data_IF_898748684494
#
_entry.id   IF_898748684494
#
_cell.length_a   1.000
_cell.length_b   1.000
_cell.length_c   1.000
_cell.angle_alpha   90.00
_cell.angle_beta   90.00
_cell.angle_gamma   90.00
#
_symmetry.space_group_name_H-M   'P 1'
#
loop_
_entity.id
_entity.type
_entity.pdbx_description
1 polymer ?
#
# COMPACT_ATOMS: atom_id res chain seq x y z
N UNK A 1 -3.62 -13.57 23.99
CA UNK A 1 -4.08 -13.35 23.26
C UNK A 1 -4.18 -11.93 22.43
N UNK A 2 -3.33 -10.74 23.57
CA UNK A 2 -3.36 -9.58 22.72
C UNK A 2 -1.95 -9.48 21.60
N UNK A 3 -1.10 -10.54 21.89
CA UNK A 3 0.05 -10.62 21.09
C UNK A 3 -0.46 -11.63 19.68
N UNK A 4 -1.63 -12.18 19.44
CA UNK A 4 -2.11 -12.79 18.63
C UNK A 4 -2.85 -11.83 17.62
N UNK A 5 -3.54 -11.24 18.19
CA UNK A 5 -4.60 -9.52 17.76
C UNK A 5 -3.27 -9.23 16.83
N UNK A 6 -2.39 -8.58 17.71
CA UNK A 6 -1.63 -7.41 17.06
C UNK A 6 -0.79 -8.43 15.89
N UNK A 7 -0.55 -9.37 15.49
CA UNK A 7 0.37 -10.17 14.79
C UNK A 7 -0.58 -10.54 13.36
N UNK A 8 -2.02 -10.38 13.72
CA UNK A 8 -2.85 -10.77 12.99
C UNK A 8 -3.03 -9.33 12.38
N UNK A 9 -3.02 -8.33 12.87
CA UNK A 9 -3.15 -6.52 12.32
C UNK A 9 -2.37 -6.59 11.26
N UNK A 10 -0.39 -6.93 12.41
CA UNK A 10 0.42 -6.76 11.20
C UNK A 10 0.18 -7.57 9.77
N UNK A 11 -0.18 -8.64 9.83
CA UNK A 11 -0.46 -9.61 8.59
C UNK A 11 -1.35 -9.37 7.69
N UNK A 12 -2.49 -8.21 8.10
CA UNK A 12 -3.52 -7.68 7.31
C UNK A 12 -2.71 -6.33 6.52
N UNK A 13 -2.24 -5.48 7.51
CA UNK A 13 -1.27 -4.72 7.17
C UNK A 13 -0.42 -5.11 5.91
N UNK A 14 0.48 -6.12 6.07
CA UNK A 14 1.21 -6.70 4.80
C UNK A 14 0.76 -7.25 3.79
N UNK A 15 -0.61 -7.36 4.15
CA UNK A 15 -1.75 -7.69 2.71
C UNK A 15 -2.11 -6.62 2.13
N UNK A 16 -2.41 -5.83 2.85
CA UNK A 16 -2.94 -4.41 1.98
C UNK A 16 -1.23 -4.18 1.49
N UNK A 17 -0.53 -4.03 1.87
CA UNK A 17 0.96 -3.56 0.95
C UNK A 17 1.09 -4.52 0.13
N UNK A 18 0.79 -5.58 0.06
CA UNK A 18 1.03 -6.62 -1.27
C UNK A 18 -0.44 -6.35 -2.52
N UNK A 19 -1.88 -5.90 -1.72
CA UNK A 19 -2.32 -5.42 -2.76
C UNK A 19 -2.10 -4.16 -3.89
N UNK A 20 -1.62 -3.46 -3.24
CA UNK A 20 -1.07 -1.74 -3.56
C UNK A 20 0.31 -2.50 -4.35
N UNK A 21 1.22 -3.13 -3.88
CA UNK A 21 1.78 -4.06 -5.56
C UNK A 21 1.25 -4.69 -6.48
N UNK A 22 0.21 -5.48 -6.30
CA UNK A 22 -0.18 -6.32 -7.57
C UNK A 22 -0.94 -5.29 -8.48
N UNK A 23 -1.72 -3.99 -7.94
CA UNK A 23 -2.40 -3.21 -8.71
C UNK A 23 -1.40 -2.40 -9.33
N UNK A 24 -0.02 -2.27 -8.77
CA UNK A 24 0.58 -0.85 -9.51
C UNK A 24 1.78 -1.66 -10.32
N UNK A 25 1.84 -3.15 -10.42
CA UNK A 25 2.19 -4.23 -11.63
C UNK A 25 1.14 -4.45 -12.97
N UNK A 26 0.15 -4.63 -12.45
CA UNK A 26 -1.19 -4.20 -13.30
C UNK A 26 -0.70 -3.37 -14.62
N UNK A 27 -1.22 -1.90 -13.64
CA UNK A 27 -0.79 -0.38 -14.34
C UNK A 27 0.40 -0.88 -15.33
N UNK A 28 1.34 -1.17 -14.55
CA UNK A 28 2.85 -0.84 -15.21
C UNK A 28 2.54 -1.75 -16.58
N UNK A 29 1.62 -2.80 -16.77
CA UNK A 29 1.78 -3.85 -17.76
C UNK A 29 0.92 -3.41 -18.86
N UNK A 30 -0.12 -2.46 -18.12
CA UNK A 30 -1.05 -2.08 -19.32
C UNK A 30 -0.72 -0.72 -20.32
N UNK A 31 0.41 0.12 -19.43
CA UNK A 31 0.66 1.08 -19.73
C UNK A 31 1.37 0.72 -21.11
N UNK A 32 2.06 0.03 -21.41
CA UNK A 32 2.91 -0.37 -22.60
C UNK A 32 2.00 -0.95 -23.85
N UNK A 33 0.42 -0.96 -23.98
CA UNK A 33 -0.53 -1.54 -24.78
C UNK A 33 -0.90 -0.05 -25.32
N UNK A 34 -1.81 -0.58 -26.55
CA UNK A 34 -2.53 0.99 -27.13
C UNK A 34 -3.61 1.46 -26.63
N UNK A 35 -3.69 2.38 -25.23
CA UNK A 35 -4.69 3.10 -24.22
C UNK A 35 -5.74 3.12 -24.57
N UNK A 36 -6.94 2.62 -24.92
CA UNK A 36 -7.80 3.16 -24.97
C UNK A 36 -8.52 4.20 -23.83
N UNK A 37 -9.55 5.24 -24.12
CA UNK A 37 -9.72 6.16 -23.24
C UNK A 37 -10.34 5.53 -21.85
N UNK A 38 -11.53 4.08 -22.33
CA UNK A 38 -11.80 3.70 -21.10
C UNK A 38 -10.61 3.46 -20.41
N UNK A 39 -9.83 2.59 -21.12
CA UNK A 39 -8.38 1.80 -19.76
C UNK A 39 -7.61 3.34 -19.28
N UNK A 40 -7.23 4.41 -20.10
CA UNK A 40 -7.18 5.07 -19.55
C UNK A 40 -7.92 5.86 -18.06
N UNK A 41 -8.90 6.22 -18.50
CA UNK A 41 -9.71 6.50 -17.16
C UNK A 41 -9.42 5.18 -16.02
N UNK A 42 -9.36 4.25 -16.32
CA UNK A 42 -9.38 3.07 -15.52
C UNK A 42 -8.10 3.07 -14.78
N UNK A 43 -7.04 3.49 -15.29
CA UNK A 43 -5.76 3.86 -14.44
C UNK A 43 -5.82 5.07 -13.66
N UNK A 44 -6.55 6.23 -13.97
CA UNK A 44 -6.77 6.97 -12.97
C UNK A 44 -7.70 6.98 -12.14
N UNK A 45 -8.46 6.02 -12.24
CA UNK A 45 -9.32 5.76 -10.64
C UNK A 45 -8.76 4.77 -9.68
N UNK A 46 -8.04 3.99 -10.96
CA UNK A 46 -7.13 2.92 -9.80
C UNK A 46 -6.15 3.64 -8.56
N UNK A 47 -5.67 4.81 -9.31
CA UNK A 47 -4.49 5.40 -9.06
C UNK A 47 -5.17 6.33 -7.39
N UNK A 48 -6.67 6.86 -7.38
CA UNK A 48 -7.25 6.86 -6.30
C UNK A 48 -7.33 6.29 -5.22
N UNK A 49 -7.73 5.26 -5.59
CA UNK A 49 -7.87 4.08 -4.68
C UNK A 49 -6.79 3.49 -4.28
N UNK A 50 -5.27 3.48 -4.84
CA UNK A 50 -4.23 3.56 -4.15
C UNK A 50 -3.93 4.26 -3.45
N UNK A 51 -3.91 6.09 -3.28
CA UNK A 51 -3.88 6.88 -2.48
C UNK A 51 -4.55 6.81 -1.35
N UNK A 52 -5.75 6.35 -1.52
CA UNK A 52 -6.80 5.66 -0.04
C UNK A 52 -5.98 4.65 0.52
N UNK A 53 -5.60 4.22 -0.10
CA UNK A 53 -5.12 2.50 0.54
C UNK A 53 -3.80 2.75 1.38
N UNK A 54 -2.98 3.68 0.91
CA UNK A 54 -1.63 3.84 1.09
C UNK A 54 -2.26 4.96 2.86
N UNK A 55 -2.89 5.98 2.57
CA UNK A 55 -3.32 6.74 3.78
C UNK A 55 -3.93 5.84 4.77
N UNK A 56 -4.55 4.44 4.39
CA UNK A 56 -5.39 3.72 5.25
C UNK A 56 -4.10 2.95 6.07
N UNK A 57 -3.04 2.46 5.34
CA UNK A 57 -1.81 1.30 5.71
C UNK A 57 -1.26 2.71 6.78
N UNK A 58 -0.79 3.77 6.33
CA UNK A 58 0.12 4.82 7.14
C UNK A 58 -0.94 5.08 8.29
N UNK A 59 -2.29 4.92 8.93
CA UNK A 59 -2.99 6.11 9.62
C UNK A 59 -3.12 4.25 10.78
N UNK A 60 -3.41 3.07 10.26
CA UNK A 60 -3.36 2.22 10.85
C UNK A 60 -1.90 1.69 11.35
N UNK A 61 -1.15 1.70 10.87
CA UNK A 61 0.08 1.86 11.39
C UNK A 61 0.65 2.31 12.55
N UNK A 62 0.38 4.02 12.29
CA UNK A 62 0.18 5.01 13.37
C UNK A 62 -0.48 4.76 14.90
N UNK A 63 -1.68 3.66 14.37
CA UNK A 63 -2.37 3.14 15.56
C UNK A 63 -1.83 2.11 16.02
N UNK A 64 -1.34 1.57 15.46
CA UNK A 64 -0.83 0.09 15.86
C UNK A 64 0.47 0.39 17.00
N UNK A 65 0.88 1.36 16.43
CA UNK A 65 2.43 1.67 17.16
C UNK A 65 1.50 2.75 18.77
N UNK A 66 0.62 3.00 18.36
CA UNK A 66 0.05 4.22 19.96
C UNK A 66 -0.24 3.54 20.55
N UNK A 67 -1.48 2.14 20.34
CA UNK A 67 -2.43 1.23 20.93
C UNK A 67 -1.74 0.04 21.60
N UNK A 68 -0.64 -0.01 20.75
CA UNK A 68 0.32 -1.82 20.83
C UNK A 68 1.45 -1.43 21.70
N UNK A 69 2.20 -0.02 21.53
CA UNK A 69 3.65 -0.21 22.17
C UNK A 69 4.33 -1.36 21.82
N UNK A 70 4.48 -1.86 20.68
CA UNK A 70 5.17 -2.86 19.95
C UNK A 70 6.84 -2.99 20.53
N UNK A 71 7.16 -4.02 20.69
CA UNK A 71 8.90 -4.24 20.80
C UNK A 71 9.48 -3.62 19.38
N UNK A 72 10.81 -3.47 19.62
CA UNK A 72 11.71 -3.59 18.33
C UNK A 72 11.53 -3.49 16.90
N UNK A 73 11.59 -4.87 16.93
CA UNK A 73 11.19 -6.18 15.90
C UNK A 73 9.98 -5.70 15.30
N UNK A 74 8.96 -5.57 16.15
CA UNK A 74 7.42 -5.28 15.80
C UNK A 74 7.47 -3.82 15.14
N UNK A 75 8.12 -2.98 15.85
CA UNK A 75 8.26 -1.40 15.42
C UNK A 75 8.75 -1.25 14.15
N UNK A 76 9.77 -2.28 13.89
CA UNK A 76 10.59 -2.23 12.77
C UNK A 76 9.30 -2.67 11.44
N UNK A 77 9.13 -3.55 11.74
CA UNK A 77 8.35 -4.11 10.74
C UNK A 77 6.87 -3.40 10.14
N UNK A 78 6.36 -2.94 11.22
CA UNK A 78 5.46 -1.34 10.92
C UNK A 78 6.11 -0.54 10.18
N UNK A 79 6.62 -0.01 10.81
CA UNK A 79 7.76 1.21 10.11
C UNK A 79 7.89 0.81 8.47
N UNK A 80 8.81 -0.61 8.52
CA UNK A 80 9.26 -0.92 7.17
C UNK A 80 7.50 -0.90 6.50
N UNK A 81 6.63 -0.99 6.25
CA UNK A 81 5.65 -1.33 5.65
C UNK A 81 5.05 0.11 5.22
N UNK A 82 4.88 1.07 6.34
CA UNK A 82 4.73 2.12 6.44
C UNK A 82 5.48 2.82 5.16
N UNK A 83 6.50 2.48 5.28
CA UNK A 83 8.03 3.50 3.77
C UNK A 83 7.60 2.35 2.80
N UNK A 84 7.22 0.93 2.77
CA UNK A 84 7.61 0.36 1.36
C UNK A 84 6.14 1.24 0.56
N UNK A 85 5.22 1.57 1.43
CA UNK A 85 3.65 1.71 0.91
C UNK A 85 3.61 3.05 0.31
N UNK A 86 4.81 4.28 0.57
CA UNK A 86 5.07 5.28 0.70
C UNK A 86 5.79 5.28 -0.94
N UNK A 87 6.63 4.61 -1.04
CA UNK A 87 7.54 3.92 -1.83
C UNK A 87 6.87 3.91 -3.12
N UNK A 88 6.16 2.58 -2.74
CA UNK A 88 5.24 2.34 -3.95
C UNK A 88 3.97 3.51 -4.90
N UNK A 89 3.87 4.04 -3.75
CA UNK A 89 2.75 4.98 -4.28
C UNK A 89 3.77 5.86 -5.35
N UNK A 90 4.77 6.27 -4.93
CA UNK A 90 5.69 6.74 -5.93
C UNK A 90 5.99 6.15 -7.10
N UNK A 91 6.33 5.06 -7.19
CA UNK A 91 6.62 4.04 -7.90
C UNK A 91 5.05 4.45 -9.61
N UNK A 92 4.20 4.14 -8.79
CA UNK A 92 2.37 4.25 -9.57
C UNK A 92 2.66 5.87 -9.58
N UNK A 93 2.69 6.69 -9.53
CA UNK A 93 2.69 8.18 -9.57
C UNK A 93 3.80 8.43 -10.98
N UNK A 94 5.20 7.87 -10.68
CA UNK A 94 5.62 7.77 -11.82
C UNK A 94 5.49 7.13 -12.89
N UNK A 95 4.55 6.17 -13.00
CA UNK A 95 4.53 5.17 -13.96
C UNK A 95 3.53 6.27 -14.92
N UNK A 96 2.30 6.93 -14.18
CA UNK A 96 1.24 7.82 -14.77
C UNK A 96 1.92 8.83 -15.97
N UNK A 97 3.04 9.65 -15.03
CA UNK A 97 3.57 10.48 -15.85
C UNK A 97 4.49 10.16 -17.51
N UNK A 98 4.26 8.90 -17.34
CA UNK A 98 4.97 8.08 -19.06
C UNK A 98 3.77 8.35 -19.98
#
# INVERSE_FOLDING_TARGET
MLRKHFDNEIIELSNNLEDIWISIIKKYEIIFDDLTEVQKQSIIDNDLVINEAVVTIDMKGIELICLQHPVSVDLRRIITIVKLSTDIERIGDRIIEI
#
